data_IF_725359478926
#
_entry.id   IF_725359478926
#
_cell.length_a   1.000
_cell.length_b   1.000
_cell.length_c   1.000
_cell.angle_alpha   90.00
_cell.angle_beta   90.00
_cell.angle_gamma   90.00
#
_symmetry.space_group_name_H-M   'P 1'
#
loop_
_entity.id
_entity.type
_entity.pdbx_description
1 polymer ?
#
# COMPACT_ATOMS: atom_id res chain seq x y z
N UNK A 1 -10.99 -16.31 -16.19
CA UNK A 1 -12.36 -14.43 -16.50
C UNK A 1 -12.09 -14.12 -14.59
N UNK A 2 -11.80 -13.51 -14.12
CA UNK A 2 -12.39 -12.69 -12.49
C UNK A 2 -13.43 -13.00 -12.19
N UNK A 3 -14.71 -12.94 -12.92
CA UNK A 3 -15.81 -13.31 -12.61
C UNK A 3 -16.72 -11.89 -11.56
N UNK A 4 -15.82 -10.53 -11.25
CA UNK A 4 -16.11 -9.74 -10.41
C UNK A 4 -15.20 -9.89 -9.56
N UNK A 5 -14.39 -10.66 -9.21
CA UNK A 5 -13.33 -11.48 -8.17
C UNK A 5 -11.58 -10.59 -8.31
N UNK A 6 -10.69 -11.46 -7.27
CA UNK A 6 -9.54 -10.27 -7.44
C UNK A 6 -8.50 -11.73 -7.76
N UNK A 7 -7.12 -11.84 -8.04
CA UNK A 7 -6.70 -12.71 -8.54
C UNK A 7 -4.85 -11.76 -7.61
N UNK A 8 -4.19 -12.78 -6.75
CA UNK A 8 -2.90 -12.42 -6.52
C UNK A 8 -2.21 -13.37 -7.14
N UNK A 9 -1.23 -13.14 -7.76
CA UNK A 9 -0.26 -14.20 -8.09
C UNK A 9 1.31 -13.77 -6.99
N UNK A 10 1.82 -14.58 -6.76
CA UNK A 10 2.98 -14.32 -5.87
C UNK A 10 4.35 -15.65 -6.65
N UNK A 11 5.58 -15.15 -6.34
CA UNK A 11 6.69 -15.97 -6.65
C UNK A 11 7.64 -14.83 -7.09
N UNK A 12 9.35 -15.69 -6.23
CA UNK A 12 10.53 -14.77 -6.79
C UNK A 12 10.61 -13.68 -6.41
N UNK A 13 10.27 -12.86 -4.87
CA UNK A 13 10.15 -11.84 -4.85
C UNK A 13 9.44 -10.82 -5.48
N UNK A 14 8.20 -11.41 -6.42
CA UNK A 14 6.84 -10.20 -6.99
C UNK A 14 5.97 -10.86 -6.92
N UNK A 15 4.88 -9.58 -6.92
CA UNK A 15 3.42 -10.14 -6.89
C UNK A 15 2.94 -9.51 -8.00
N UNK A 16 1.78 -10.18 -8.85
CA UNK A 16 0.88 -9.14 -9.26
C UNK A 16 -0.64 -9.65 -8.60
N UNK A 17 -1.24 -8.60 -8.56
CA UNK A 17 -2.55 -8.11 -8.16
C UNK A 17 -3.72 -7.86 -9.01
N UNK A 18 -4.43 -8.23 -9.47
CA UNK A 18 -5.49 -8.27 -10.30
C UNK A 18 -6.82 -7.99 -9.43
N UNK A 19 -7.47 -7.04 -10.55
CA UNK A 19 -8.68 -6.72 -9.55
C UNK A 19 -9.72 -6.34 -10.96
N UNK A 20 -11.24 -7.03 -10.68
CA UNK A 20 -12.20 -6.38 -12.09
C UNK A 20 -12.78 -4.87 -11.06
N UNK A 21 -13.14 -3.59 -11.80
CA UNK A 21 -13.80 -2.55 -11.37
C UNK A 21 -15.00 -3.03 -11.65
N UNK A 22 -16.12 -2.18 -11.17
CA UNK A 22 -17.62 -2.04 -11.00
C UNK A 22 -18.06 -2.31 -12.84
N UNK A 23 -17.54 -1.21 -13.85
CA UNK A 23 -17.44 -1.48 -15.14
C UNK A 23 -17.29 -2.45 -16.13
N UNK A 24 -16.55 -3.64 -15.68
CA UNK A 24 -15.89 -4.23 -16.41
C UNK A 24 -14.32 -4.88 -16.06
N UNK A 25 -14.15 -3.17 -16.05
CA UNK A 25 -12.55 -2.81 -16.40
C UNK A 25 -11.51 -3.66 -15.63
N UNK A 26 -10.55 -4.24 -15.62
CA UNK A 26 -9.89 -4.69 -15.20
C UNK A 26 -8.39 -4.02 -15.18
N UNK A 27 -8.29 -3.54 -13.96
CA UNK A 27 -7.01 -2.86 -12.89
C UNK A 27 -5.71 -3.55 -12.70
N UNK A 28 -4.65 -4.24 -12.70
CA UNK A 28 -3.57 -4.51 -12.43
C UNK A 28 -1.92 -3.66 -12.07
N UNK A 29 -1.71 -4.19 -10.32
CA UNK A 29 -0.20 -4.01 -10.11
C UNK A 29 0.84 -4.75 -10.34
N UNK A 30 1.96 -4.49 -10.73
CA UNK A 30 3.18 -5.32 -10.70
C UNK A 30 4.10 -4.85 -9.43
N UNK A 31 4.20 -5.93 -8.40
CA UNK A 31 4.96 -5.22 -7.26
C UNK A 31 6.13 -5.94 -7.08
N UNK A 32 7.21 -5.59 -6.90
CA UNK A 32 8.67 -5.80 -7.07
C UNK A 32 9.56 -5.14 -5.38
N UNK A 33 10.09 -5.76 -5.00
CA UNK A 33 10.95 -5.45 -3.89
C UNK A 33 12.38 -4.89 -4.81
N UNK A 34 12.39 -3.35 -5.36
CA UNK A 34 13.73 -3.32 -6.03
C UNK A 34 14.47 -1.83 -4.82
N UNK A 35 15.20 -1.79 -5.77
CA UNK A 35 16.10 -0.65 -4.68
C UNK A 35 15.35 0.35 -5.01
N UNK A 36 15.61 1.71 -4.20
CA UNK A 36 15.03 2.57 -3.88
C UNK A 36 15.11 3.82 -5.00
N UNK A 37 16.24 3.39 -5.53
CA UNK A 37 16.41 4.27 -6.81
C UNK A 37 16.11 3.41 -8.26
N UNK A 38 15.68 2.77 -8.01
CA UNK A 38 15.26 1.79 -9.30
C UNK A 38 14.81 2.35 -10.06
N UNK A 39 13.65 3.05 -10.33
CA UNK A 39 13.08 3.89 -10.89
C UNK A 39 13.46 5.00 -11.70
N UNK A 40 14.37 5.82 -11.33
CA UNK A 40 15.26 6.31 -11.61
C UNK A 40 16.63 5.77 -12.34
N UNK A 41 16.87 5.05 -12.20
CA UNK A 41 18.12 4.59 -12.60
C UNK A 41 17.35 3.25 -14.12
N UNK A 42 16.51 2.54 -14.12
CA UNK A 42 15.53 1.45 -14.61
C UNK A 42 15.91 2.16 -16.39
N UNK A 43 16.08 3.40 -16.76
CA UNK A 43 15.87 3.95 -17.96
C UNK A 43 14.35 3.70 -18.50
N UNK A 44 13.39 2.99 -17.89
CA UNK A 44 12.38 2.72 -18.97
C UNK A 44 11.10 4.09 -19.00
N UNK A 45 10.85 3.87 -20.27
CA UNK A 45 9.76 4.95 -20.49
C UNK A 45 8.58 4.01 -19.95
N UNK A 46 7.62 4.90 -18.86
CA UNK A 46 6.41 3.98 -18.48
C UNK A 46 5.63 4.19 -19.33
N UNK A 47 5.43 5.27 -20.55
CA UNK A 47 4.53 5.57 -21.17
C UNK A 47 4.92 4.52 -22.97
N UNK A 48 5.86 4.32 -22.90
CA UNK A 48 6.22 3.14 -23.79
C UNK A 48 5.96 1.81 -23.62
N UNK A 49 4.49 1.14 -23.62
CA UNK A 49 4.13 -0.15 -23.88
C UNK A 49 5.25 -1.02 -24.13
N UNK A 50 6.02 -1.03 -25.52
CA UNK A 50 6.90 -1.91 -25.68
C UNK A 50 7.88 -2.34 -25.21
N UNK A 51 8.35 -0.76 -24.39
CA UNK A 51 9.76 -0.79 -23.18
C UNK A 51 9.14 -1.86 -22.14
N UNK A 52 8.01 -1.89 -21.55
CA UNK A 52 7.36 -1.98 -20.50
C UNK A 52 7.18 -3.62 -20.63
N UNK A 53 6.45 -3.84 -21.81
CA UNK A 53 6.43 -5.54 -21.83
C UNK A 53 7.45 -5.85 -22.55
N UNK A 54 8.71 -5.73 -23.33
CA UNK A 54 10.04 -6.13 -23.20
C UNK A 54 11.10 -6.54 -21.72
N UNK A 55 10.67 -5.41 -21.00
CA UNK A 55 10.95 -5.38 -19.73
C UNK A 55 10.56 -6.62 -18.38
N UNK A 56 8.57 -6.50 -18.53
CA UNK A 56 8.22 -7.56 -18.24
C UNK A 56 8.63 -8.48 -18.45
N UNK A 57 8.90 -9.67 -19.69
CA UNK A 57 9.40 -10.68 -20.41
C UNK A 57 10.69 -11.00 -20.17
N UNK A 58 11.52 -10.02 -19.64
CA UNK A 58 13.11 -10.62 -18.65
C UNK A 58 12.39 -10.53 -17.24
N UNK A 59 11.73 -9.76 -16.67
CA UNK A 59 11.59 -9.73 -15.29
C UNK A 59 11.20 -10.84 -15.09
N UNK A 60 9.71 -11.38 -15.27
CA UNK A 60 8.83 -12.53 -15.31
C UNK A 60 9.39 -13.39 -16.00
N UNK A 61 10.49 -13.97 -16.38
CA UNK A 61 10.73 -14.82 -17.32
C UNK A 61 10.13 -16.54 -16.90
N UNK A 62 10.15 -15.94 -15.32
CA UNK A 62 10.22 -17.63 -14.73
C UNK A 62 8.40 -17.78 -14.77
N UNK A 63 7.71 -16.81 -15.19
CA UNK A 63 5.80 -16.91 -14.85
C UNK A 63 5.41 -17.18 -15.89
N UNK A 64 4.10 -18.01 -15.74
CA UNK A 64 3.54 -18.21 -17.15
C UNK A 64 3.32 -17.66 -18.28
N UNK A 65 3.90 -17.48 -19.49
CA UNK A 65 3.62 -16.07 -20.74
C UNK A 65 2.01 -15.56 -20.78
N UNK A 66 1.17 -16.29 -20.23
CA UNK A 66 -0.17 -15.66 -19.99
C UNK A 66 -0.32 -14.59 -19.63
N UNK A 67 0.74 -14.10 -18.61
CA UNK A 67 0.63 -12.57 -17.71
C UNK A 67 0.86 -11.82 -18.50
N UNK A 68 1.93 -11.99 -19.97
CA UNK A 68 2.06 -11.30 -21.17
C UNK A 68 0.95 -10.19 -21.25
N UNK A 69 -0.61 -10.90 -21.59
CA UNK A 69 -1.60 -10.31 -22.22
C UNK A 69 -2.12 -9.23 -21.09
N UNK A 70 -1.40 -9.02 -19.76
CA UNK A 70 -2.16 -8.06 -19.49
C UNK A 70 -1.43 -6.35 -19.60
N UNK A 71 -0.03 -6.91 -20.01
CA UNK A 71 1.12 -5.33 -20.20
C UNK A 71 0.26 -5.37 -21.82
N UNK A 72 0.32 -6.53 -22.08
CA UNK A 72 0.11 -6.27 -24.22
C UNK A 72 -1.75 -5.39 -24.31
N UNK A 73 -2.15 -5.96 -23.59
CA UNK A 73 -3.99 -5.24 -23.52
C UNK A 73 -4.40 -4.07 -22.61
N UNK A 74 -2.95 -3.74 -22.00
CA UNK A 74 -2.57 -2.64 -21.62
C UNK A 74 -3.35 -1.29 -22.36
N UNK A 75 -4.15 -0.29 -21.75
CA UNK A 75 -4.54 0.76 -22.80
C UNK A 75 -4.03 2.24 -22.47
N UNK A 76 -3.35 2.26 -21.08
CA UNK A 76 -3.08 3.17 -20.30
C UNK A 76 -1.56 3.64 -20.11
N UNK A 77 -0.66 4.19 -19.92
CA UNK A 77 0.36 4.30 -19.47
C UNK A 77 0.52 3.56 -18.12
N UNK A 78 1.76 2.88 -17.94
CA UNK A 78 2.04 2.55 -16.62
C UNK A 78 2.78 3.89 -15.62
N UNK A 79 2.51 3.78 -14.11
CA UNK A 79 2.18 4.45 -13.17
C UNK A 79 3.35 4.01 -12.20
N UNK A 80 4.68 4.18 -12.53
CA UNK A 80 5.84 3.71 -11.41
C UNK A 80 5.64 4.64 -10.07
N UNK A 81 5.27 3.73 -8.61
CA UNK A 81 5.32 3.86 -7.55
C UNK A 81 5.64 3.70 -6.41
N UNK A 82 7.27 4.32 -5.97
CA UNK A 82 7.50 3.85 -4.82
C UNK A 82 6.81 3.97 -3.72
N UNK A 83 6.61 2.89 -2.49
CA UNK A 83 6.38 2.22 -1.64
C UNK A 83 6.89 3.21 -0.11
N UNK A 84 6.32 4.10 0.54
CA UNK A 84 7.43 4.57 1.35
C UNK A 84 6.15 4.38 2.78
N UNK A 85 6.79 4.56 4.13
CA UNK A 85 6.20 4.88 5.18
C UNK A 85 6.68 5.87 6.10
N UNK A 86 5.76 6.82 6.81
CA UNK A 86 6.27 7.28 8.27
C UNK A 86 6.91 6.65 9.06
N UNK A 87 8.33 6.97 9.95
CA UNK A 87 8.60 6.58 10.94
C UNK A 87 8.00 5.84 12.07
N UNK A 88 8.03 4.75 12.48
CA UNK A 88 7.05 4.33 13.53
C UNK A 88 7.63 5.14 14.88
N UNK A 89 8.62 5.81 14.61
CA UNK A 89 8.72 6.45 16.39
C UNK A 89 8.93 8.30 16.06
N UNK A 90 8.23 8.44 14.68
CA UNK A 90 7.76 9.85 14.58
C UNK A 90 7.25 10.41 16.00
N UNK A 91 7.68 12.20 16.06
CA UNK A 91 7.18 12.69 17.46
C UNK A 91 7.45 14.45 16.90
N UNK A 92 6.66 15.43 17.67
CA UNK A 92 6.47 16.20 17.00
C UNK A 92 5.70 17.00 18.00
N UNK A 93 6.20 18.01 18.75
CA UNK A 93 5.39 19.35 19.37
C UNK A 93 3.97 19.34 19.00
N UNK A 94 3.15 19.45 19.66
CA UNK A 94 1.72 19.65 19.54
C UNK A 94 1.59 20.96 19.35
N UNK A 95 1.28 21.70 18.14
CA UNK A 95 0.94 23.02 17.93
C UNK A 95 -0.64 23.36 17.85
N UNK A 96 -1.21 24.65 18.50
CA UNK A 96 -2.23 24.57 19.37
C UNK A 96 -3.87 24.80 18.63
N UNK A 97 -3.09 24.85 17.32
CA UNK A 97 -4.26 25.43 16.22
C UNK A 97 -4.66 24.19 14.53
N UNK A 98 -3.20 23.26 14.59
CA UNK A 98 -2.93 23.00 13.55
C UNK A 98 -2.66 21.26 13.53
N UNK A 99 -2.98 20.33 13.17
CA UNK A 99 -3.26 18.89 13.34
C UNK A 99 -3.08 17.93 12.01
N UNK A 100 -2.45 17.16 11.77
CA UNK A 100 -2.68 16.21 10.68
C UNK A 100 -3.76 14.70 11.02
N UNK A 101 -3.83 14.23 9.58
CA UNK A 101 -4.52 12.86 9.43
C UNK A 101 -4.69 12.75 8.61
N UNK A 102 -4.41 11.09 8.68
CA UNK A 102 -4.47 10.00 7.00
C UNK A 102 -3.30 10.12 7.29
N UNK A 103 -3.24 10.04 5.26
CA UNK A 103 -1.86 9.99 4.84
C UNK A 103 -0.93 11.28 5.35
N UNK A 104 -0.94 12.06 5.38
CA UNK A 104 -0.04 13.13 5.85
C UNK A 104 0.06 13.36 7.31
N UNK A 105 -0.38 12.05 7.88
CA UNK A 105 0.43 11.79 9.60
C UNK A 105 0.92 10.44 9.62
N UNK A 106 0.66 9.59 8.31
CA UNK A 106 0.89 8.09 9.15
C UNK A 106 1.02 7.66 7.75
N UNK A 107 1.39 7.78 6.52
CA UNK A 107 1.41 7.19 5.26
C UNK A 107 2.21 6.11 5.32
N UNK A 108 1.49 4.60 4.60
CA UNK A 108 1.99 3.32 5.20
C UNK A 108 1.87 2.82 3.80
N UNK A 109 2.72 1.37 3.94
CA UNK A 109 2.54 0.50 2.25
C UNK A 109 1.02 -0.16 2.36
N UNK A 110 0.40 -0.62 1.25
CA UNK A 110 -0.76 -0.51 1.65
C UNK A 110 -1.01 -2.44 1.94
N UNK A 111 -0.22 -2.92 2.60
CA UNK A 111 -0.03 -4.21 2.40
C UNK A 111 -0.98 -4.70 3.95
N UNK A 112 -1.35 -3.73 4.61
CA UNK A 112 -2.05 -3.81 5.94
C UNK A 112 -3.40 -3.89 5.09
N UNK A 113 -4.19 -3.37 4.34
CA UNK A 113 -5.34 -2.66 3.72
C UNK A 113 -5.59 -1.48 4.97
N UNK A 114 -4.94 -0.85 5.74
CA UNK A 114 -5.85 -0.04 6.60
C UNK A 114 -5.97 1.05 6.77
N UNK A 115 -5.30 1.82 5.47
CA UNK A 115 -4.78 3.17 5.63
C UNK A 115 -5.81 3.71 5.35
N UNK A 116 -7.35 3.82 4.65
CA UNK A 116 -8.73 4.14 4.42
C UNK A 116 -9.09 4.24 6.05
N UNK A 117 -9.24 3.58 6.88
CA UNK A 117 -9.79 2.63 7.76
C UNK A 117 -8.80 3.68 8.96
N UNK A 118 -7.80 3.59 9.08
CA UNK A 118 -6.82 4.68 9.75
C UNK A 118 -7.21 5.88 9.82
N UNK A 119 -7.64 6.52 8.36
CA UNK A 119 -7.91 7.97 8.14
C UNK A 119 -9.21 8.32 8.58
N UNK A 120 -10.37 7.55 8.29
CA UNK A 120 -11.67 7.17 9.30
C UNK A 120 -11.69 7.66 10.10
N UNK A 121 -10.76 6.31 11.34
CA UNK A 121 -10.65 6.83 12.77
C UNK A 121 -10.42 8.21 13.09
N UNK A 122 -8.84 8.51 12.17
CA UNK A 122 -8.31 9.64 12.97
C UNK A 122 -9.26 11.40 12.90
N UNK A 123 -10.36 11.11 11.83
CA UNK A 123 -11.31 12.11 11.86
C UNK A 123 -12.17 11.75 12.90
N UNK A 124 -13.03 10.48 12.88
CA UNK A 124 -14.21 10.28 14.39
C UNK A 124 -13.04 10.78 15.76
N UNK A 125 -12.19 10.89 16.06
CA UNK A 125 -11.70 10.71 17.29
C UNK A 125 -11.32 12.29 17.16
N UNK A 126 -10.84 12.74 16.37
CA UNK A 126 -10.67 14.51 16.42
C UNK A 126 -11.68 14.78 16.79
N UNK A 127 -12.65 14.46 16.09
CA UNK A 127 -13.89 15.23 16.30
C UNK A 127 -14.47 15.03 17.77
N UNK A 128 -14.29 14.05 18.27
CA UNK A 128 -14.72 13.68 19.21
C UNK A 128 -14.06 14.21 20.58
N UNK A 129 -12.49 14.75 20.28
CA UNK A 129 -11.42 15.03 21.34
C UNK A 129 -12.09 16.64 21.13
N UNK A 130 -12.36 17.24 20.17
CA UNK A 130 -12.71 18.72 19.83
C UNK A 130 -14.52 19.30 20.53
N UNK A 131 -15.01 18.00 20.38
CA UNK A 131 -16.24 18.11 20.86
C UNK A 131 -16.61 18.30 22.11
N UNK A 132 -15.46 17.33 22.98
CA UNK A 132 -15.91 17.08 24.51
C UNK A 132 -16.60 18.39 25.32
N UNK A 133 -17.30 17.98 26.32
CA UNK A 133 -17.71 18.57 26.52
C UNK A 133 -16.80 19.63 28.26
N UNK A 134 -15.95 18.43 28.49
CA UNK A 134 -14.80 18.32 29.40
C UNK A 134 -13.29 18.50 29.18
N UNK A 135 -13.55 19.18 27.66
CA UNK A 135 -12.19 19.50 26.91
C UNK A 135 -11.38 20.26 27.54
N UNK A 136 -10.45 20.28 28.32
CA UNK A 136 -9.82 21.65 28.89
C UNK A 136 -9.26 22.52 28.11
N UNK A 137 -8.96 22.17 26.64
CA UNK A 137 -8.50 23.21 25.14
C UNK A 137 -8.87 22.62 24.24
N UNK A 138 -8.31 23.07 23.23
CA UNK A 138 -8.31 22.77 21.90
C UNK A 138 -6.71 22.27 21.51
N UNK A 139 -5.78 22.81 22.30
CA UNK A 139 -4.52 22.29 22.36
C UNK A 139 -4.20 20.84 22.93
N UNK A 140 -4.74 20.83 24.11
CA UNK A 140 -5.10 19.19 24.95
C UNK A 140 -5.87 18.26 23.93
N UNK A 141 -7.16 18.99 23.26
CA UNK A 141 -7.46 17.67 22.28
C UNK A 141 -6.83 17.37 21.30
N UNK A 142 -6.30 18.43 20.48
CA UNK A 142 -5.02 17.86 19.58
C UNK A 142 -4.25 17.13 20.32
N UNK A 143 -3.25 17.40 21.15
CA UNK A 143 -2.07 16.60 21.98
C UNK A 143 -2.77 15.17 22.09
N UNK A 144 -3.68 15.07 23.00
CA UNK A 144 -4.71 13.38 22.92
C UNK A 144 -4.74 12.79 21.78
N UNK A 145 -5.26 13.30 20.64
CA UNK A 145 -5.78 12.70 19.80
C UNK A 145 -4.25 12.29 18.95
N UNK A 146 -3.33 13.01 18.77
CA UNK A 146 -1.88 13.20 18.28
C UNK A 146 -0.99 11.62 18.85
N UNK A 147 -1.08 11.95 20.25
CA UNK A 147 -0.69 10.85 20.70
C UNK A 147 -1.06 9.43 20.63
N UNK A 148 -2.30 9.28 20.76
CA UNK A 148 -2.87 7.91 20.34
C UNK A 148 -2.98 7.40 18.97
N UNK A 149 -2.95 8.41 17.94
CA UNK A 149 -3.15 8.31 16.32
C UNK A 149 -1.55 7.59 16.26
N UNK A 150 -0.58 8.55 16.83
CA UNK A 150 0.91 7.61 16.49
C UNK A 150 1.18 6.54 17.44
N UNK A 151 1.08 6.13 17.77
CA UNK A 151 0.95 4.90 18.87
C UNK A 151 0.03 3.86 17.83
N UNK A 152 -0.86 4.07 17.53
CA UNK A 152 -1.97 3.30 16.77
C UNK A 152 -1.50 2.95 15.02
N UNK A 153 -0.59 3.94 14.96
CA UNK A 153 0.01 4.75 13.28
C UNK A 153 1.32 3.73 13.27
N UNK A 154 1.99 3.51 14.05
CA UNK A 154 3.12 2.61 14.38
C UNK A 154 3.07 1.15 14.66
N UNK A 155 1.88 0.88 15.19
CA UNK A 155 1.55 -0.76 15.28
C UNK A 155 1.40 -1.17 13.73
N UNK A 156 0.25 -0.23 12.99
CA UNK A 156 -0.54 -0.95 12.16
C UNK A 156 0.61 -0.66 10.87
N UNK A 157 1.44 -0.07 10.71
CA UNK A 157 2.49 0.44 9.75
C UNK A 157 3.72 -0.41 10.33
N UNK A 158 4.17 -1.15 11.59
CA UNK A 158 4.79 -2.34 11.05
C UNK A 158 4.38 -3.45 10.99
N UNK A 159 3.07 -3.88 11.00
CA UNK A 159 2.35 -4.53 10.53
C UNK A 159 2.45 -4.52 9.10
N UNK A 160 2.06 -3.57 8.55
CA UNK A 160 1.86 -3.40 6.91
C UNK A 160 2.97 -3.89 6.52
N UNK A 161 4.50 -3.14 6.89
CA UNK A 161 5.95 -3.43 6.54
C UNK A 161 6.53 -5.03 6.93
N UNK A 162 5.74 -5.77 7.76
CA UNK A 162 5.98 -7.24 7.87
C UNK A 162 5.55 -8.01 6.87
N UNK A 163 4.02 -7.60 6.71
CA UNK A 163 3.03 -8.50 5.27
C UNK A 163 3.89 -8.18 3.84
N UNK A 164 4.18 -6.89 3.73
CA UNK A 164 4.95 -6.98 2.26
C UNK A 164 6.56 -7.18 2.61
N UNK A 165 7.29 -7.72 3.63
CA UNK A 165 8.18 -8.26 3.46
C UNK A 165 8.05 -10.39 2.87
N UNK A 166 6.64 -10.37 4.14
CA UNK A 166 6.13 -11.56 3.48
C UNK A 166 5.57 -11.80 1.93
N UNK A 167 5.16 -10.98 1.31
CA UNK A 167 4.71 -10.98 0.11
C UNK A 167 5.55 -10.42 -1.12
N UNK A 168 7.28 -10.29 -0.82
CA UNK A 168 8.01 -10.06 -1.57
C UNK A 168 9.10 -10.77 -0.74
N UNK A 169 8.85 -11.93 -0.56
CA UNK A 169 9.72 -12.96 -0.14
C UNK A 169 9.84 -13.93 -1.39
N UNK A 170 11.25 -14.86 -1.01
CA UNK A 170 11.42 -16.01 -2.59
C UNK A 170 10.34 -16.76 -2.40
N UNK A 171 10.18 -17.55 -0.96
CA UNK A 171 8.81 -18.61 -0.58
C UNK A 171 7.81 -17.91 -0.82
N UNK A 172 7.04 -16.20 -0.96
CA UNK A 172 6.37 -16.05 -0.92
C UNK A 172 5.07 -16.65 -1.30
N UNK A 173 4.95 -17.47 -2.28
CA UNK A 173 3.63 -18.15 -2.62
C UNK A 173 3.56 -19.34 -1.37
N UNK A 174 4.25 -19.76 -0.66
CA UNK A 174 4.02 -20.99 -0.09
C UNK A 174 2.96 -20.01 1.36
N UNK A 175 3.79 -19.03 1.80
CA UNK A 175 3.60 -18.21 2.77
C UNK A 175 2.28 -17.64 3.10
N UNK A 176 2.32 -17.21 1.64
CA UNK A 176 0.16 -16.70 1.29
C UNK A 176 -0.52 -17.88 1.23
N UNK A 177 -0.14 -18.53 0.85
CA UNK A 177 -0.92 -19.94 0.62
C UNK A 177 -1.05 -20.42 2.25
N UNK A 178 -0.64 -20.32 3.22
CA UNK A 178 -0.58 -20.98 4.24
C UNK A 178 -1.32 -19.71 4.86
N UNK A 179 -0.96 -18.75 4.73
CA UNK A 179 -1.70 -17.22 5.51
C UNK A 179 -3.00 -17.45 5.38
N UNK A 180 -3.62 -17.68 4.10
CA UNK A 180 -4.99 -18.12 3.34
C UNK A 180 -5.65 -19.09 4.10
N UNK A 181 -5.16 -20.07 4.44
CA UNK A 181 -5.32 -21.68 4.74
C UNK A 181 -6.14 -21.04 6.21
N UNK A 182 -5.15 -21.06 7.29
CA UNK A 182 -5.38 -20.51 8.42
C UNK A 182 -6.17 -19.62 8.99
N UNK A 183 -6.89 -18.48 8.00
CA UNK A 183 -7.87 -17.59 8.31
C UNK A 183 -8.47 -17.85 7.68
N UNK A 184 -9.25 -19.08 7.18
CA UNK A 184 -10.62 -19.69 6.45
C UNK A 184 -11.40 -19.18 7.85
#
# INVERSE_FOLDING_TARGET
KLNGGKIMAFGNKKNILIGQKGNGEIGFYLSLKVDESWIKNSNLNFSNKTEILNWFREEYKEWDKSWEELVENTIESFIPRSIGYMPLNQNWETISNLTVIGDAAHVMPPFAGEGVNMAMLDALELSEKLTAIDAISVKDAISNYESEMRKRAAIITKESIENGEKMHNENSLEIMLQFFTEHK
#
